data_IF_897243265133
#
_entry.id   IF_897243265133
#
_cell.length_a   1.000
_cell.length_b   1.000
_cell.length_c   1.000
_cell.angle_alpha   90.00
_cell.angle_beta   90.00
_cell.angle_gamma   90.00
#
_symmetry.space_group_name_H-M   'P 1'
#
loop_
_entity.id
_entity.type
_entity.pdbx_description
1 polymer ?
#
# COMPACT_ATOMS: atom_id res chain seq x y z
N UNK A 1 23.87 2.04 -29.56
CA UNK A 1 23.21 1.44 -27.92
C UNK A 1 24.64 1.36 -27.52
N UNK A 2 25.03 2.49 -26.51
CA UNK A 2 25.75 2.32 -25.51
C UNK A 2 25.40 2.11 -24.01
N UNK A 3 26.49 1.83 -23.36
CA UNK A 3 25.95 1.43 -21.96
C UNK A 3 25.35 2.57 -21.02
N UNK A 4 24.90 3.66 -21.42
CA UNK A 4 23.85 4.66 -20.97
C UNK A 4 22.48 4.57 -21.59
N UNK A 5 22.37 4.36 -22.61
CA UNK A 5 21.26 3.54 -23.47
C UNK A 5 20.75 2.38 -22.68
N UNK A 6 21.62 1.26 -22.39
CA UNK A 6 21.57 0.45 -21.64
C UNK A 6 20.56 0.61 -20.42
N UNK A 7 21.06 1.33 -19.59
CA UNK A 7 21.08 1.69 -18.08
C UNK A 7 19.29 2.36 -18.12
N UNK A 8 19.39 2.94 -19.12
CA UNK A 8 18.47 3.75 -19.19
C UNK A 8 16.73 3.13 -19.89
N UNK A 9 17.48 1.94 -20.75
CA UNK A 9 16.26 1.29 -20.53
C UNK A 9 15.93 0.49 -19.35
N UNK A 10 16.96 -0.41 -18.67
CA UNK A 10 16.93 -0.73 -17.57
C UNK A 10 15.89 -0.32 -16.49
N UNK A 11 16.22 1.10 -16.07
CA UNK A 11 15.32 1.66 -15.36
C UNK A 11 14.03 2.03 -15.55
N UNK A 12 13.83 2.33 -16.94
CA UNK A 12 12.42 1.95 -17.28
C UNK A 12 11.61 1.09 -17.61
N UNK A 13 12.01 -0.01 -17.53
CA UNK A 13 11.41 -1.51 -17.24
C UNK A 13 11.10 -1.81 -15.65
N UNK A 14 12.26 -1.09 -14.98
CA UNK A 14 12.11 -1.43 -13.03
C UNK A 14 11.08 -0.96 -12.94
N UNK A 15 11.19 0.76 -13.34
CA UNK A 15 9.90 1.65 -12.91
C UNK A 15 8.55 1.29 -13.10
N UNK A 16 8.26 0.91 -14.37
CA UNK A 16 6.81 0.31 -15.09
C UNK A 16 6.94 -1.07 -14.32
N UNK A 17 7.71 -2.15 -13.92
CA UNK A 17 6.75 -3.52 -13.43
C UNK A 17 7.14 -2.51 -11.96
N UNK A 18 7.25 -1.39 -11.25
CA UNK A 18 7.37 -1.35 -9.79
C UNK A 18 5.96 -0.47 -9.73
N UNK A 19 6.02 0.07 -10.43
CA UNK A 19 4.28 1.23 -10.64
C UNK A 19 3.23 -0.12 -10.97
N UNK A 20 3.98 -0.74 -12.00
CA UNK A 20 2.59 -1.91 -12.28
C UNK A 20 1.97 -2.76 -10.66
N UNK A 21 3.03 -3.31 -10.08
CA UNK A 21 2.88 -4.31 -9.11
C UNK A 21 2.11 -3.75 -7.63
N UNK A 22 2.44 -2.09 -7.59
CA UNK A 22 1.47 -0.73 -6.81
C UNK A 22 0.33 -0.83 -7.60
N UNK A 23 -0.09 -0.51 -8.35
CA UNK A 23 -1.41 -0.36 -9.35
C UNK A 23 -2.72 -1.79 -8.99
N UNK A 24 -1.86 -3.05 -9.55
CA UNK A 24 -2.08 -4.02 -9.36
C UNK A 24 -2.70 -4.53 -7.61
N UNK A 25 -2.29 -3.83 -6.67
CA UNK A 25 -2.71 -4.08 -5.09
C UNK A 25 -3.49 -3.36 -4.77
N UNK A 26 -4.51 -2.37 -5.22
CA UNK A 26 -5.28 -1.35 -5.41
C UNK A 26 -6.78 -2.62 -5.24
N UNK A 27 -7.21 -2.36 -4.30
CA UNK A 27 -8.86 -2.93 -4.07
C UNK A 27 -10.07 -2.22 -5.37
N UNK A 28 -10.45 -2.84 -5.44
CA UNK A 28 -11.69 -2.82 -5.91
C UNK A 28 -13.04 -2.78 -5.68
N UNK A 29 -12.86 -3.32 -4.44
CA UNK A 29 -14.42 -3.86 -3.75
C UNK A 29 -14.55 -2.88 -2.49
N UNK A 30 -15.65 -1.85 -2.58
CA UNK A 30 -15.84 -1.18 -1.35
C UNK A 30 -15.76 -1.64 -0.24
N UNK A 31 -15.15 -1.23 0.76
CA UNK A 31 -15.48 -2.01 2.26
C UNK A 31 -16.86 -1.80 2.90
N UNK A 32 -16.71 -3.16 3.68
CA UNK A 32 -18.24 -3.34 4.24
C UNK A 32 -18.76 -2.21 5.15
N UNK A 33 -17.54 -1.30 5.97
CA UNK A 33 -17.69 -0.03 6.46
C UNK A 33 -17.09 -0.97 8.12
N UNK A 34 -17.42 -1.83 8.46
CA UNK A 34 -16.42 -2.56 9.31
C UNK A 34 -14.70 -2.70 9.84
N UNK A 35 -14.07 -2.91 10.67
CA UNK A 35 -13.19 -2.79 10.63
C UNK A 35 -12.27 -4.28 10.73
N UNK A 36 -11.66 -4.81 9.90
CA UNK A 36 -11.38 -6.21 9.80
C UNK A 36 -10.43 -6.89 10.72
N UNK A 37 -9.40 -5.47 11.59
CA UNK A 37 -9.31 -5.93 13.18
C UNK A 37 -9.64 -5.55 14.14
N UNK A 38 -10.08 -4.78 14.53
CA UNK A 38 -10.71 -4.75 15.75
C UNK A 38 -12.83 -5.20 15.90
N UNK A 39 -12.83 -5.28 14.47
CA UNK A 39 -14.30 -5.20 14.41
C UNK A 39 -15.21 -3.86 14.87
N UNK A 40 -14.91 -3.08 15.07
CA UNK A 40 -15.74 -1.94 14.64
C UNK A 40 -15.96 -1.22 13.74
N UNK A 41 -16.93 0.17 13.81
CA UNK A 41 -17.37 0.79 12.64
C UNK A 41 -16.04 1.72 12.12
N UNK A 42 -15.98 1.70 10.79
CA UNK A 42 -14.81 2.60 10.21
C UNK A 42 -15.29 3.58 10.30
N UNK A 43 -14.73 4.75 10.55
CA UNK A 43 -15.12 6.29 10.58
C UNK A 43 -16.01 6.78 9.47
N UNK A 44 -16.99 7.15 9.06
CA UNK A 44 -17.49 7.90 8.19
C UNK A 44 -16.66 8.62 7.29
N UNK A 45 -15.72 9.53 7.57
CA UNK A 45 -14.49 10.56 6.94
C UNK A 45 -13.55 9.83 6.04
N UNK A 46 -12.99 8.51 6.96
CA UNK A 46 -12.39 8.24 6.08
C UNK A 46 -12.77 6.87 4.87
N UNK A 47 -14.51 6.38 5.10
CA UNK A 47 -14.61 5.84 3.77
C UNK A 47 -15.15 6.50 2.98
N UNK A 48 -15.46 8.16 3.44
CA UNK A 48 -15.50 9.36 2.42
C UNK A 48 -14.12 9.76 1.53
N UNK A 49 -13.24 9.61 2.33
CA UNK A 49 -11.67 9.70 1.63
C UNK A 49 -11.12 8.73 0.98
N UNK A 50 -11.53 7.28 1.82
CA UNK A 50 -11.42 5.59 0.95
C UNK A 50 -11.93 4.63 1.42
N UNK A 51 -12.89 4.58 0.22
CA UNK A 51 -14.24 3.56 0.14
C UNK A 51 -13.78 2.42 0.36
N UNK A 52 -12.09 1.66 0.17
CA UNK A 52 -11.72 0.69 0.03
C UNK A 52 -11.16 0.43 1.56
N UNK A 53 -10.96 1.22 2.87
CA UNK A 53 -10.71 0.93 3.98
C UNK A 53 -10.83 -0.23 4.70
N UNK A 54 -10.00 -0.82 5.21
CA UNK A 54 -10.13 -2.30 5.98
C UNK A 54 -9.95 -2.39 7.14
N UNK A 55 -9.61 -0.91 7.88
CA UNK A 55 -9.53 -0.79 8.96
C UNK A 55 -9.68 0.61 9.67
N UNK A 56 -10.11 0.33 10.73
CA UNK A 56 -10.09 1.73 11.51
C UNK A 56 -9.18 2.70 11.31
N UNK A 57 -9.16 4.24 11.76
CA UNK A 57 -8.29 4.77 12.01
C UNK A 57 -6.66 4.21 12.96
N UNK A 58 -7.33 4.05 14.02
CA UNK A 58 -6.05 3.48 14.53
C UNK A 58 -5.37 2.09 14.61
N UNK A 59 -6.18 1.34 14.26
CA UNK A 59 -5.66 -0.05 13.27
C UNK A 59 -4.81 -0.34 12.11
N UNK A 60 -4.89 1.48 11.46
CA UNK A 60 -4.12 1.59 10.33
C UNK A 60 -3.15 1.88 10.57
N UNK A 61 -2.52 3.01 11.84
CA UNK A 61 -1.86 3.72 12.41
C UNK A 61 -0.69 2.40 13.01
N UNK A 62 -1.55 1.27 14.04
CA UNK A 62 -0.68 0.45 14.48
C UNK A 62 0.17 -0.54 13.13
N UNK A 63 -0.53 -0.50 12.51
CA UNK A 63 0.00 -1.24 11.17
C UNK A 63 0.79 -1.06 10.60
N UNK A 64 0.76 0.45 10.50
CA UNK A 64 2.21 1.22 9.65
C UNK A 64 3.02 1.14 10.10
N UNK A 65 2.71 1.72 12.22
CA UNK A 65 4.32 1.74 12.78
C UNK A 65 4.56 0.40 12.83
N UNK A 66 4.27 -0.53 12.92
CA UNK A 66 4.61 -2.13 12.92
C UNK A 66 5.94 -2.71 11.49
N UNK A 67 4.43 -2.20 10.55
CA UNK A 67 5.67 -2.22 9.46
C UNK A 67 6.66 -1.58 8.86
N UNK A 68 6.85 -0.02 9.56
CA UNK A 68 7.99 0.18 9.47
C UNK A 68 8.92 -0.32 10.16
N UNK A 69 8.93 -0.55 11.37
CA UNK A 69 9.45 -1.11 12.67
C UNK A 69 10.39 -2.61 11.74
N UNK A 70 9.52 -3.00 10.96
CA UNK A 70 9.80 -4.26 10.60
C UNK A 70 10.88 -4.32 9.18
N UNK A 71 10.61 -2.85 8.62
CA UNK A 71 11.70 -2.35 7.59
C UNK A 71 13.27 -2.21 8.47
N UNK A 72 12.69 -1.58 9.56
CA UNK A 72 14.09 -0.63 10.09
C UNK A 72 15.24 -2.16 10.75
N UNK A 73 14.64 -2.95 10.85
CA UNK A 73 15.28 -4.04 11.42
C UNK A 73 15.57 -5.00 10.55
N UNK A 74 16.53 -4.77 9.24
CA UNK A 74 17.47 -5.62 8.30
C UNK A 74 16.62 -7.24 8.17
N UNK A 75 16.63 -8.17 7.24
CA UNK A 75 16.29 -9.02 7.11
C UNK A 75 16.96 -10.28 7.98
N UNK A 76 15.69 -10.87 8.94
CA UNK A 76 16.37 -11.61 9.68
C UNK A 76 16.59 -13.16 8.94
#
# INVERSE_FOLDING_TARGET
MDDIDLAAERVEVLNTAAIQAVLGRVETVPSTGTCRACGEAIEQERLKANPYAKHCRDCADEAEARAQLARRCGPR
#
